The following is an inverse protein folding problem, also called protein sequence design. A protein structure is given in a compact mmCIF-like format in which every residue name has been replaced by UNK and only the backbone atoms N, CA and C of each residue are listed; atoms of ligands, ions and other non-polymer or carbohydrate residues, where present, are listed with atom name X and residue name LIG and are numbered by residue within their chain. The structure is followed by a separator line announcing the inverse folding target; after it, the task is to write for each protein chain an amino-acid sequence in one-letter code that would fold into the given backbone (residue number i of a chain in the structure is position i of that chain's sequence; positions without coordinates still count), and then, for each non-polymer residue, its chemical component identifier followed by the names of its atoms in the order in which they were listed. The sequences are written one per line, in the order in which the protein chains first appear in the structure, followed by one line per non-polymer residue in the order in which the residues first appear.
data_IF_776855192523
#
_entry.id   IF_776855192523
#
_cell.length_a   1.000
_cell.length_b   1.000
_cell.length_c   1.000
_cell.angle_alpha   90.00
_cell.angle_beta   90.00
_cell.angle_gamma   90.00
#
_symmetry.space_group_name_H-M   'P 1'
#
loop_
_entity.id
_entity.type
_entity.pdbx_description
1 polymer ?
2 non-polymer ?
3 non-polymer ?
4 water ?
#
# COMPACT_ATOMS: atom_id res chain seq x y z
N UNK A 1 24.30 9.43 6.92
CA UNK A 1 25.51 9.83 6.21
C UNK A 1 25.74 8.90 5.01
N UNK A 2 25.38 7.65 5.21
CA UNK A 2 25.39 6.63 4.16
C UNK A 2 23.96 6.22 3.85
N UNK A 3 23.61 5.90 2.61
CA UNK A 3 22.20 5.49 2.43
C UNK A 3 22.08 4.16 1.70
N UNK A 4 22.82 3.18 2.20
CA UNK A 4 22.87 1.86 1.57
C UNK A 4 21.84 0.92 2.19
N UNK A 5 20.93 0.34 1.41
CA UNK A 5 20.00 -0.57 2.03
C UNK A 5 20.62 -1.93 2.40
N UNK A 6 20.07 -2.53 3.44
CA UNK A 6 20.31 -3.91 3.76
C UNK A 6 18.98 -4.66 3.80
N UNK A 7 18.95 -5.95 3.52
CA UNK A 7 17.74 -6.76 3.76
C UNK A 7 17.10 -6.54 5.12
N UNK A 8 17.83 -6.09 6.15
CA UNK A 8 17.03 -5.77 7.36
C UNK A 8 16.17 -4.54 7.20
N UNK A 9 16.28 -3.78 6.09
CA UNK A 9 15.38 -2.62 5.95
C UNK A 9 14.02 -3.07 5.42
N UNK A 10 13.92 -4.32 5.05
CA UNK A 10 12.66 -4.93 4.65
C UNK A 10 12.11 -4.34 3.36
N UNK A 11 13.00 -3.97 2.44
CA UNK A 11 12.48 -3.45 1.16
C UNK A 11 12.13 -4.57 0.17
N UNK A 12 10.93 -4.47 -0.43
CA UNK A 12 10.48 -5.53 -1.29
C UNK A 12 9.96 -4.91 -2.59
N UNK A 13 9.95 -5.74 -3.63
CA UNK A 13 9.50 -5.26 -4.93
C UNK A 13 8.66 -6.31 -5.62
N UNK A 14 7.64 -5.89 -6.38
CA UNK A 14 6.91 -6.90 -7.14
C UNK A 14 7.69 -7.24 -8.40
N UNK A 15 7.55 -8.52 -8.83
CA UNK A 15 8.16 -8.94 -10.08
C UNK A 15 7.71 -8.07 -11.26
N UNK A 16 6.48 -7.61 -11.20
CA UNK A 16 5.88 -6.81 -12.26
C UNK A 16 6.41 -5.39 -12.30
N UNK A 17 7.21 -4.97 -11.34
CA UNK A 17 7.62 -3.57 -11.29
C UNK A 17 8.82 -3.37 -12.20
N UNK A 18 9.96 -3.95 -11.79
CA UNK A 18 11.16 -3.91 -12.62
C UNK A 18 10.92 -4.71 -13.89
N UNK A 19 9.95 -5.63 -13.89
CA UNK A 19 9.67 -6.42 -15.08
C UNK A 19 8.70 -5.76 -16.04
N UNK A 20 8.26 -4.52 -15.73
CA UNK A 20 7.30 -3.88 -16.63
C UNK A 20 7.96 -3.60 -17.98
N UNK A 21 7.40 -4.14 -19.08
CA UNK A 21 8.02 -3.93 -20.38
C UNK A 21 7.74 -2.59 -21.02
N UNK A 22 6.87 -1.74 -20.46
CA UNK A 22 6.77 -0.40 -21.08
C UNK A 22 5.56 -0.23 -21.95
N UNK A 23 4.68 -1.22 -22.04
CA UNK A 23 3.45 -1.06 -22.82
C UNK A 23 2.43 -0.11 -22.14
N UNK A 24 1.97 0.94 -22.83
CA UNK A 24 1.03 1.87 -22.16
C UNK A 24 -0.21 2.03 -23.07
N UNK A 25 -1.22 2.83 -22.80
CA UNK A 25 -2.41 2.75 -23.65
C UNK A 25 -2.12 3.20 -25.08
N UNK A 26 -1.02 3.93 -25.25
CA UNK A 26 -0.70 4.47 -26.56
C UNK A 26 0.59 3.93 -27.15
N UNK A 27 1.18 2.86 -26.64
CA UNK A 27 2.44 2.49 -27.24
C UNK A 27 2.89 1.08 -26.90
N UNK A 28 3.78 0.58 -27.72
CA UNK A 28 4.28 -0.78 -27.59
C UNK A 28 5.36 -0.87 -26.51
N UNK A 29 5.72 -2.10 -26.16
CA UNK A 29 6.78 -2.37 -25.20
C UNK A 29 8.10 -1.77 -25.64
N UNK A 30 8.90 -1.20 -24.75
CA UNK A 30 10.22 -0.67 -25.07
C UNK A 30 11.33 -1.52 -24.47
N UNK A 31 10.98 -2.52 -23.67
CA UNK A 31 11.99 -3.38 -23.04
C UNK A 31 11.60 -4.84 -23.22
N UNK A 32 12.61 -5.72 -23.30
CA UNK A 32 12.26 -7.14 -23.40
C UNK A 32 11.83 -7.68 -22.04
N UNK A 33 11.17 -8.85 -22.08
CA UNK A 33 10.74 -9.42 -20.80
C UNK A 33 11.95 -9.85 -19.98
N UNK A 34 11.80 -9.74 -18.68
CA UNK A 34 12.82 -10.21 -17.77
C UNK A 34 12.45 -11.57 -17.21
N UNK A 35 13.39 -12.49 -17.09
CA UNK A 35 13.08 -13.74 -16.38
C UNK A 35 12.99 -13.48 -14.89
N UNK A 36 11.97 -13.97 -14.20
CA UNK A 36 11.86 -13.77 -12.76
C UNK A 36 13.12 -14.11 -11.99
N UNK A 37 13.82 -15.13 -12.53
CA UNK A 37 15.04 -15.51 -11.80
C UNK A 37 16.05 -14.39 -11.88
N UNK A 38 16.11 -13.71 -13.03
CA UNK A 38 17.11 -12.66 -13.13
C UNK A 38 16.71 -11.46 -12.27
N UNK A 39 15.40 -11.17 -12.16
CA UNK A 39 14.99 -10.06 -11.30
C UNK A 39 15.34 -10.35 -9.85
N UNK A 40 15.14 -11.60 -9.41
CA UNK A 40 15.47 -11.89 -8.01
C UNK A 40 16.93 -11.67 -7.70
N UNK A 41 17.80 -12.12 -8.59
CA UNK A 41 19.23 -11.95 -8.35
C UNK A 41 19.63 -10.48 -8.41
N UNK A 42 19.09 -9.74 -9.36
CA UNK A 42 19.44 -8.33 -9.49
C UNK A 42 18.95 -7.51 -8.31
N UNK A 43 17.74 -7.81 -7.88
CA UNK A 43 17.25 -7.11 -6.71
C UNK A 43 18.02 -7.47 -5.45
N UNK A 44 18.38 -8.75 -5.31
CA UNK A 44 19.21 -9.11 -4.16
C UNK A 44 20.51 -8.34 -4.12
N UNK A 45 21.12 -8.13 -5.27
CA UNK A 45 22.38 -7.40 -5.30
C UNK A 45 22.23 -5.94 -4.92
N UNK A 46 21.04 -5.38 -5.10
CA UNK A 46 20.82 -3.99 -4.75
C UNK A 46 20.49 -3.83 -3.27
N UNK A 47 20.27 -4.96 -2.59
CA UNK A 47 20.01 -4.80 -1.15
C UNK A 47 18.57 -5.03 -0.76
N UNK A 48 17.76 -5.50 -1.70
CA UNK A 48 16.38 -5.79 -1.34
C UNK A 48 16.24 -6.98 -0.38
N UNK A 49 15.15 -7.05 0.34
CA UNK A 49 14.83 -8.15 1.26
C UNK A 49 14.02 -9.23 0.58
N UNK A 50 13.18 -8.86 -0.41
CA UNK A 50 12.26 -9.86 -0.93
C UNK A 50 11.53 -9.39 -2.18
N UNK A 51 10.72 -10.30 -2.74
CA UNK A 51 9.94 -10.02 -3.92
C UNK A 51 8.52 -10.52 -3.71
N UNK A 52 7.61 -10.00 -4.55
CA UNK A 52 6.22 -10.42 -4.49
C UNK A 52 5.76 -10.75 -5.92
N UNK A 53 4.62 -11.41 -6.04
CA UNK A 53 4.22 -11.75 -7.39
C UNK A 53 2.72 -11.87 -7.50
N UNK A 54 2.17 -11.66 -8.70
CA UNK A 54 0.86 -12.19 -9.05
C UNK A 54 1.09 -13.61 -9.59
N UNK A 55 0.11 -14.49 -9.41
CA UNK A 55 0.20 -15.82 -10.06
C UNK A 55 0.67 -15.74 -11.51
N UNK A 56 0.09 -14.91 -12.35
CA UNK A 56 0.47 -14.87 -13.76
C UNK A 56 1.81 -14.21 -14.02
N UNK A 57 2.48 -13.56 -13.08
CA UNK A 57 3.83 -13.09 -13.30
C UNK A 57 4.83 -14.26 -13.25
N UNK A 58 4.48 -15.25 -12.44
CA UNK A 58 5.41 -16.35 -12.12
C UNK A 58 5.17 -17.53 -13.04
N UNK A 59 3.88 -17.80 -13.26
CA UNK A 59 3.43 -18.93 -14.07
C UNK A 59 2.55 -18.40 -15.18
N UNK A 60 3.01 -18.47 -16.42
CA UNK A 60 2.21 -17.88 -17.51
C UNK A 60 0.84 -18.57 -17.57
N UNK A 61 -0.14 -17.75 -17.90
CA UNK A 61 -1.54 -18.13 -17.97
C UNK A 61 -1.70 -19.34 -18.90
N UNK A 62 -2.49 -20.31 -18.47
CA UNK A 62 -2.89 -21.52 -19.14
C UNK A 62 -1.87 -22.64 -19.04
N UNK A 63 -0.84 -22.43 -18.23
CA UNK A 63 0.27 -23.35 -18.09
C UNK A 63 -0.19 -24.73 -17.63
N UNK A 64 0.42 -25.75 -18.24
CA UNK A 64 0.15 -27.12 -17.85
C UNK A 64 0.58 -27.33 -16.41
N UNK A 65 -0.05 -28.19 -15.62
CA UNK A 65 0.44 -28.43 -14.25
C UNK A 65 1.90 -28.82 -14.15
N UNK A 66 2.48 -29.33 -15.23
CA UNK A 66 3.87 -29.67 -15.21
C UNK A 66 4.74 -28.48 -15.56
N UNK A 67 4.27 -27.55 -16.41
CA UNK A 67 5.13 -26.40 -16.68
C UNK A 67 5.17 -25.47 -15.45
N UNK A 68 4.10 -25.54 -14.69
CA UNK A 68 3.90 -24.87 -13.42
C UNK A 68 4.94 -25.28 -12.39
N UNK A 69 5.11 -26.58 -12.20
CA UNK A 69 6.08 -27.04 -11.24
C UNK A 69 7.52 -26.66 -11.59
N UNK A 70 7.84 -26.67 -12.88
CA UNK A 70 9.13 -26.23 -13.37
C UNK A 70 9.35 -24.75 -13.09
N UNK A 71 8.33 -23.93 -13.30
CA UNK A 71 8.49 -22.49 -13.09
C UNK A 71 8.70 -22.23 -11.61
N UNK A 72 7.92 -22.93 -10.79
CA UNK A 72 8.09 -22.67 -9.35
C UNK A 72 9.45 -23.14 -8.85
N UNK A 73 9.90 -24.28 -9.37
CA UNK A 73 11.15 -24.84 -8.82
C UNK A 73 12.32 -23.95 -9.14
N UNK A 74 12.42 -23.42 -10.36
CA UNK A 74 13.46 -22.47 -10.69
C UNK A 74 13.42 -21.20 -9.84
N UNK A 75 12.19 -20.79 -9.56
CA UNK A 75 12.06 -19.57 -8.72
C UNK A 75 12.59 -19.83 -7.33
N UNK A 76 12.19 -20.97 -6.79
CA UNK A 76 12.57 -21.40 -5.47
C UNK A 76 14.08 -21.56 -5.39
N UNK A 77 14.73 -22.05 -6.42
CA UNK A 77 16.19 -22.09 -6.40
C UNK A 77 16.79 -20.70 -6.33
N UNK A 78 16.22 -19.72 -7.06
CA UNK A 78 16.82 -18.38 -6.98
C UNK A 78 16.66 -17.77 -5.61
N UNK A 79 15.54 -18.12 -4.97
CA UNK A 79 15.31 -17.59 -3.61
C UNK A 79 16.32 -18.18 -2.61
N UNK A 80 16.52 -19.49 -2.73
CA UNK A 80 17.52 -20.17 -1.90
C UNK A 80 18.92 -19.68 -2.17
N UNK A 81 19.26 -19.44 -3.43
CA UNK A 81 20.58 -18.96 -3.76
C UNK A 81 20.88 -17.55 -3.27
N UNK A 82 19.82 -16.75 -3.12
CA UNK A 82 20.02 -15.35 -2.77
C UNK A 82 19.66 -14.99 -1.35
N UNK A 83 18.84 -15.78 -0.63
CA UNK A 83 18.43 -15.33 0.69
C UNK A 83 17.16 -14.47 0.59
N UNK A 84 16.64 -14.25 -0.61
CA UNK A 84 15.41 -13.43 -0.77
C UNK A 84 14.17 -14.11 -0.25
N UNK A 85 13.26 -13.34 0.37
CA UNK A 85 11.98 -13.88 0.87
C UNK A 85 10.81 -13.47 -0.03
N UNK A 86 9.64 -14.09 0.20
CA UNK A 86 8.39 -13.76 -0.52
C UNK A 86 7.30 -13.50 0.52
N UNK A 87 7.21 -12.26 1.02
CA UNK A 87 6.26 -11.98 2.10
C UNK A 87 4.81 -11.76 1.72
N UNK A 88 4.59 -11.53 0.43
CA UNK A 88 3.24 -11.23 -0.04
C UNK A 88 3.06 -11.85 -1.40
N UNK A 89 1.82 -12.25 -1.71
CA UNK A 89 1.50 -12.65 -3.06
C UNK A 89 0.08 -12.16 -3.40
N UNK A 90 -0.28 -12.23 -4.67
CA UNK A 90 -1.61 -11.71 -5.06
C UNK A 90 -2.06 -12.42 -6.31
N UNK A 91 -3.30 -12.22 -6.76
CA UNK A 91 -3.83 -12.89 -7.93
C UNK A 91 -4.00 -11.90 -9.07
N UNK A 92 -3.75 -12.29 -10.32
CA UNK A 92 -4.10 -11.38 -11.40
C UNK A 92 -5.54 -11.65 -11.80
N UNK A 93 -6.48 -10.79 -11.39
CA UNK A 93 -7.87 -10.92 -11.86
C UNK A 93 -8.22 -9.70 -12.70
N UNK A 94 -7.26 -9.25 -13.54
CA UNK A 94 -7.54 -8.05 -14.32
C UNK A 94 -7.02 -8.11 -15.73
N UNK A 95 -6.01 -8.89 -16.08
CA UNK A 95 -5.44 -8.82 -17.45
C UNK A 95 -6.19 -9.61 -18.50
N UNK A 96 -6.55 -10.87 -18.19
CA UNK A 96 -7.25 -11.66 -19.21
C UNK A 96 -8.61 -11.10 -19.56
N UNK A 97 -8.99 -11.14 -20.84
CA UNK A 97 -10.31 -10.65 -21.26
C UNK A 97 -11.47 -11.25 -20.48
N UNK A 98 -11.38 -12.44 -19.90
CA UNK A 98 -12.54 -12.96 -19.20
C UNK A 98 -12.89 -12.07 -17.99
N UNK A 99 -11.92 -11.30 -17.50
CA UNK A 99 -12.14 -10.42 -16.33
C UNK A 99 -12.54 -9.01 -16.72
N UNK A 100 -12.97 -8.82 -17.97
CA UNK A 100 -13.26 -7.45 -18.44
C UNK A 100 -14.37 -6.79 -17.64
N UNK A 101 -15.30 -7.47 -16.99
CA UNK A 101 -16.32 -6.81 -16.18
C UNK A 101 -16.09 -7.12 -14.70
N UNK A 102 -14.90 -7.66 -14.37
CA UNK A 102 -14.61 -7.92 -12.96
C UNK A 102 -14.23 -9.39 -12.72
N UNK A 103 -13.77 -9.68 -11.51
CA UNK A 103 -13.56 -11.06 -11.10
C UNK A 103 -14.64 -11.43 -10.08
N UNK A 104 -14.51 -10.94 -8.85
CA UNK A 104 -15.46 -11.28 -7.82
C UNK A 104 -16.82 -10.63 -8.02
N UNK A 105 -16.91 -9.54 -8.80
CA UNK A 105 -18.21 -8.88 -8.97
C UNK A 105 -18.61 -8.77 -10.45
N UNK A 106 -18.03 -9.63 -11.28
CA UNK A 106 -18.47 -9.73 -12.67
C UNK A 106 -19.97 -10.02 -12.70
N UNK A 107 -20.70 -9.50 -13.68
CA UNK A 107 -22.12 -9.80 -13.70
C UNK A 107 -22.33 -11.31 -13.98
N UNK A 108 -21.46 -11.93 -14.78
CA UNK A 108 -21.65 -13.36 -15.08
C UNK A 108 -21.24 -14.22 -13.91
N UNK A 109 -22.14 -15.04 -13.43
CA UNK A 109 -21.83 -15.89 -12.27
C UNK A 109 -20.73 -16.87 -12.54
N UNK A 110 -20.63 -17.47 -13.73
CA UNK A 110 -19.57 -18.44 -13.95
C UNK A 110 -18.18 -17.80 -13.87
N UNK A 111 -18.09 -16.53 -14.25
CA UNK A 111 -16.79 -15.83 -14.12
C UNK A 111 -16.43 -15.61 -12.66
N UNK A 112 -17.41 -15.23 -11.83
CA UNK A 112 -17.14 -15.06 -10.39
C UNK A 112 -16.65 -16.36 -9.77
N UNK A 113 -17.21 -17.50 -10.18
CA UNK A 113 -16.74 -18.77 -9.60
C UNK A 113 -15.34 -19.07 -10.09
N UNK A 114 -15.06 -18.83 -11.36
CA UNK A 114 -13.70 -19.03 -11.84
C UNK A 114 -12.68 -18.15 -11.12
N UNK A 115 -13.04 -16.88 -10.90
CA UNK A 115 -12.12 -15.97 -10.22
C UNK A 115 -11.77 -16.49 -8.83
N UNK A 116 -12.76 -17.02 -8.12
CA UNK A 116 -12.46 -17.57 -6.79
C UNK A 116 -11.57 -18.80 -6.90
N UNK A 117 -11.84 -19.70 -7.86
CA UNK A 117 -10.93 -20.85 -7.94
C UNK A 117 -9.52 -20.45 -8.34
N UNK A 118 -9.34 -19.46 -9.21
CA UNK A 118 -7.99 -19.03 -9.60
C UNK A 118 -7.28 -18.47 -8.39
N UNK A 119 -8.02 -17.73 -7.57
CA UNK A 119 -7.49 -17.15 -6.33
C UNK A 119 -7.05 -18.25 -5.35
N UNK A 120 -7.96 -19.21 -5.12
CA UNK A 120 -7.62 -20.24 -4.11
C UNK A 120 -6.39 -21.01 -4.48
N UNK A 121 -6.24 -21.37 -5.75
CA UNK A 121 -5.04 -22.03 -6.25
C UNK A 121 -3.79 -21.26 -5.91
N UNK A 122 -3.83 -19.92 -6.01
CA UNK A 122 -2.61 -19.17 -5.76
C UNK A 122 -2.41 -18.98 -4.27
N UNK A 123 -3.47 -19.01 -3.46
CA UNK A 123 -3.19 -18.86 -2.02
C UNK A 123 -2.39 -20.05 -1.53
N UNK A 124 -2.72 -21.25 -2.07
CA UNK A 124 -1.94 -22.44 -1.67
C UNK A 124 -0.47 -22.26 -1.99
N UNK A 125 -0.19 -21.75 -3.20
CA UNK A 125 1.19 -21.52 -3.63
C UNK A 125 1.87 -20.46 -2.77
N UNK A 126 1.14 -19.41 -2.40
CA UNK A 126 1.74 -18.38 -1.57
C UNK A 126 2.18 -18.90 -0.20
N UNK A 127 1.29 -19.69 0.37
CA UNK A 127 1.63 -20.30 1.67
C UNK A 127 2.86 -21.18 1.57
N UNK A 128 2.90 -22.00 0.51
CA UNK A 128 4.09 -22.84 0.29
C UNK A 128 5.34 -22.00 0.27
N UNK A 129 5.27 -20.82 -0.36
CA UNK A 129 6.46 -19.98 -0.46
C UNK A 129 6.70 -19.11 0.75
N UNK A 130 5.84 -19.18 1.75
CA UNK A 130 5.98 -18.52 3.01
C UNK A 130 5.42 -17.12 3.07
N UNK A 131 4.52 -16.77 2.14
CA UNK A 131 3.98 -15.40 2.25
C UNK A 131 3.11 -15.22 3.47
N UNK A 132 3.10 -14.03 4.05
CA UNK A 132 2.27 -13.84 5.22
C UNK A 132 1.03 -13.05 4.90
N UNK A 133 1.07 -12.37 3.78
CA UNK A 133 0.00 -11.46 3.39
C UNK A 133 -0.46 -11.79 1.95
N UNK A 134 -1.77 -11.81 1.77
CA UNK A 134 -2.31 -12.08 0.41
C UNK A 134 -3.08 -10.82 0.01
N UNK A 135 -2.62 -10.16 -1.05
CA UNK A 135 -3.26 -8.86 -1.43
C UNK A 135 -4.33 -9.09 -2.46
N UNK A 136 -5.37 -8.23 -2.43
CA UNK A 136 -6.39 -8.30 -3.47
C UNK A 136 -6.62 -6.89 -4.00
N UNK A 137 -6.32 -6.66 -5.28
CA UNK A 137 -6.66 -5.38 -5.89
C UNK A 137 -7.76 -5.69 -6.92
N UNK A 138 -8.95 -5.20 -6.63
CA UNK A 138 -10.08 -5.50 -7.55
C UNK A 138 -10.09 -4.45 -8.66
N UNK A 139 -9.09 -4.48 -9.51
CA UNK A 139 -8.90 -3.46 -10.56
C UNK A 139 -10.02 -3.45 -11.59
N UNK A 140 -10.73 -4.57 -11.80
CA UNK A 140 -11.83 -4.54 -12.78
C UNK A 140 -13.21 -4.51 -12.11
N UNK A 141 -13.30 -4.39 -10.78
CA UNK A 141 -14.60 -4.38 -10.11
C UNK A 141 -15.12 -2.94 -10.17
N UNK A 142 -16.13 -2.68 -10.98
CA UNK A 142 -16.50 -1.28 -11.16
C UNK A 142 -17.36 -1.13 -12.42
N UNK A 143 -17.33 0.08 -12.99
CA UNK A 143 -18.25 0.35 -14.11
C UNK A 143 -17.85 1.61 -14.84
N UNK A 144 -18.26 1.71 -16.11
CA UNK A 144 -18.10 2.97 -16.83
C UNK A 144 -19.44 3.68 -16.91
N UNK A 145 -20.53 2.97 -16.63
CA UNK A 145 -21.87 3.58 -16.75
C UNK A 145 -22.76 3.14 -15.59
N UNK A 146 -23.80 3.94 -15.32
CA UNK A 146 -24.58 3.79 -14.11
C UNK A 146 -25.43 2.55 -14.06
N UNK A 147 -25.97 2.11 -15.20
CA UNK A 147 -26.90 0.99 -15.12
C UNK A 147 -26.22 -0.36 -15.19
N UNK A 148 -24.92 -0.38 -15.46
CA UNK A 148 -24.23 -1.65 -15.68
C UNK A 148 -23.99 -2.43 -14.40
N UNK A 149 -24.02 -1.76 -13.26
CA UNK A 149 -23.61 -2.45 -12.01
C UNK A 149 -24.54 -2.01 -10.90
N UNK A 150 -25.30 -2.89 -10.28
CA UNK A 150 -26.04 -2.48 -9.09
C UNK A 150 -25.03 -2.55 -7.95
N UNK A 151 -24.67 -1.44 -7.32
CA UNK A 151 -23.54 -1.54 -6.38
C UNK A 151 -23.89 -2.26 -5.10
N UNK A 152 -25.13 -2.22 -4.60
CA UNK A 152 -25.44 -3.05 -3.46
C UNK A 152 -25.31 -4.53 -3.78
N UNK A 153 -25.79 -4.97 -4.96
CA UNK A 153 -25.61 -6.40 -5.27
C UNK A 153 -24.15 -6.72 -5.45
N UNK A 154 -23.38 -5.81 -6.06
CA UNK A 154 -21.97 -6.07 -6.22
C UNK A 154 -21.26 -6.14 -4.87
N UNK A 155 -21.62 -5.30 -3.90
CA UNK A 155 -20.96 -5.46 -2.59
C UNK A 155 -21.36 -6.77 -1.92
N UNK A 156 -22.60 -7.21 -2.17
CA UNK A 156 -22.96 -8.53 -1.65
C UNK A 156 -22.07 -9.61 -2.22
N UNK A 157 -21.79 -9.51 -3.52
CA UNK A 157 -20.94 -10.50 -4.18
C UNK A 157 -19.49 -10.40 -3.70
N UNK A 158 -19.04 -9.16 -3.44
CA UNK A 158 -17.68 -8.98 -2.96
C UNK A 158 -17.51 -9.57 -1.56
N UNK A 159 -18.51 -9.33 -0.73
CA UNK A 159 -18.50 -9.85 0.65
C UNK A 159 -18.52 -11.37 0.59
N UNK A 160 -19.39 -11.91 -0.28
CA UNK A 160 -19.45 -13.37 -0.40
C UNK A 160 -18.13 -13.97 -0.79
N UNK A 161 -17.42 -13.32 -1.74
CA UNK A 161 -16.11 -13.81 -2.18
C UNK A 161 -15.08 -13.77 -1.06
N UNK A 162 -15.00 -12.62 -0.37
CA UNK A 162 -13.99 -12.59 0.71
C UNK A 162 -14.36 -13.51 1.85
N UNK A 163 -15.68 -13.68 2.09
CA UNK A 163 -16.05 -14.59 3.18
C UNK A 163 -15.65 -16.02 2.84
N UNK A 164 -15.83 -16.42 1.58
CA UNK A 164 -15.41 -17.76 1.19
C UNK A 164 -13.91 -17.92 1.26
N UNK A 165 -13.13 -16.92 0.87
CA UNK A 165 -11.69 -17.04 1.03
C UNK A 165 -11.28 -17.17 2.49
N UNK A 166 -11.99 -16.48 3.37
CA UNK A 166 -11.69 -16.59 4.80
C UNK A 166 -12.03 -17.99 5.31
N UNK A 167 -13.14 -18.52 4.87
CA UNK A 167 -13.50 -19.88 5.23
C UNK A 167 -12.43 -20.88 4.76
N UNK A 168 -11.95 -20.67 3.56
CA UNK A 168 -10.92 -21.54 3.01
C UNK A 168 -9.67 -21.52 3.86
N UNK A 169 -9.13 -20.33 4.17
CA UNK A 169 -7.82 -20.38 4.84
C UNK A 169 -8.01 -20.87 6.27
N UNK A 170 -9.17 -20.64 6.88
CA UNK A 170 -9.28 -21.12 8.26
C UNK A 170 -9.48 -22.62 8.21
N UNK A 171 -10.17 -23.09 7.18
CA UNK A 171 -10.42 -24.54 7.17
C UNK A 171 -9.13 -25.30 6.89
N UNK A 172 -8.20 -24.66 6.18
CA UNK A 172 -6.91 -25.23 5.90
C UNK A 172 -5.89 -25.00 7.02
N UNK A 173 -6.22 -24.15 7.98
CA UNK A 173 -5.24 -23.87 9.03
C UNK A 173 -4.08 -22.98 8.63
N UNK A 174 -4.24 -22.20 7.56
CA UNK A 174 -3.13 -21.37 7.11
C UNK A 174 -3.02 -20.07 7.93
N UNK A 175 -1.79 -19.64 8.10
CA UNK A 175 -1.43 -18.41 8.78
C UNK A 175 -1.09 -17.40 7.68
N UNK A 176 -2.18 -16.86 7.16
CA UNK A 176 -1.99 -15.83 6.12
C UNK A 176 -3.16 -14.87 6.36
N UNK A 177 -2.98 -13.59 6.14
CA UNK A 177 -4.05 -12.61 6.29
C UNK A 177 -4.28 -11.89 4.96
N UNK A 178 -5.45 -11.28 4.78
CA UNK A 178 -5.75 -10.65 3.52
C UNK A 178 -5.57 -9.14 3.58
N UNK A 179 -5.15 -8.50 2.49
CA UNK A 179 -5.05 -7.04 2.52
C UNK A 179 -5.77 -6.52 1.26
N UNK A 180 -6.78 -5.68 1.42
CA UNK A 180 -7.45 -5.14 0.22
C UNK A 180 -6.79 -3.86 -0.21
N UNK A 181 -6.51 -3.75 -1.50
CA UNK A 181 -5.81 -2.55 -2.00
C UNK A 181 -6.81 -1.67 -2.71
N UNK A 182 -7.17 -0.52 -2.21
CA UNK A 182 -8.17 0.35 -2.90
C UNK A 182 -7.53 1.15 -4.03
N UNK A 183 -8.38 1.56 -4.99
CA UNK A 183 -7.96 2.48 -6.07
C UNK A 183 -9.21 3.16 -6.56
N UNK A 184 -9.24 4.44 -6.83
CA UNK A 184 -10.51 5.08 -7.17
C UNK A 184 -11.00 4.85 -8.60
N UNK A 185 -10.09 4.72 -9.54
CA UNK A 185 -10.44 4.56 -10.93
C UNK A 185 -9.21 3.99 -11.65
N UNK A 186 -9.39 3.55 -12.87
CA UNK A 186 -8.38 3.14 -13.82
C UNK A 186 -7.94 1.72 -13.48
N UNK A 187 -8.30 0.70 -14.24
CA UNK A 187 -8.86 0.82 -15.58
C UNK A 187 -10.38 0.93 -15.68
N UNK A 188 -11.13 0.77 -14.60
CA UNK A 188 -12.58 1.01 -14.76
C UNK A 188 -12.86 2.49 -14.53
N UNK A 189 -13.96 2.99 -15.07
CA UNK A 189 -14.29 4.41 -14.89
C UNK A 189 -14.45 4.78 -13.43
N UNK A 190 -15.05 3.95 -12.59
CA UNK A 190 -15.01 4.06 -11.14
C UNK A 190 -14.81 2.64 -10.60
N UNK A 191 -13.95 2.48 -9.61
CA UNK A 191 -13.70 1.13 -9.07
C UNK A 191 -14.40 1.06 -7.73
N UNK A 192 -14.93 -0.12 -7.38
CA UNK A 192 -15.55 -0.27 -6.06
C UNK A 192 -14.51 -0.28 -4.93
N UNK A 193 -14.91 0.17 -3.75
CA UNK A 193 -13.99 0.40 -2.62
C UNK A 193 -12.86 1.33 -3.04
N UNK A 194 -13.20 2.56 -3.40
CA UNK A 194 -12.22 3.41 -4.05
C UNK A 194 -11.13 4.00 -3.19
N UNK A 195 -11.34 4.01 -1.87
CA UNK A 195 -10.32 4.62 -1.03
C UNK A 195 -10.06 3.76 0.19
N UNK A 196 -8.99 4.08 0.91
CA UNK A 196 -8.76 3.36 2.17
C UNK A 196 -9.95 3.37 3.08
N UNK A 197 -10.69 4.50 3.16
CA UNK A 197 -11.85 4.50 4.05
C UNK A 197 -12.92 3.52 3.61
N UNK A 198 -13.25 3.49 2.31
CA UNK A 198 -14.28 2.57 1.87
C UNK A 198 -13.89 1.12 2.12
N UNK A 199 -12.62 0.79 1.94
CA UNK A 199 -12.16 -0.59 2.23
C UNK A 199 -12.25 -0.90 3.70
N UNK A 200 -11.85 0.01 4.58
CA UNK A 200 -11.92 -0.25 6.02
C UNK A 200 -13.37 -0.48 6.42
N UNK A 201 -14.27 0.31 5.81
CA UNK A 201 -15.66 0.17 6.24
C UNK A 201 -16.22 -1.17 5.81
N UNK A 202 -15.83 -1.59 4.61
CA UNK A 202 -16.31 -2.86 4.06
C UNK A 202 -15.86 -4.04 4.90
N UNK A 203 -14.60 -4.00 5.35
CA UNK A 203 -14.05 -5.12 6.14
C UNK A 203 -14.87 -5.40 7.40
N UNK A 204 -15.46 -4.36 7.96
CA UNK A 204 -16.17 -4.49 9.22
C UNK A 204 -17.45 -5.27 9.00
N UNK A 205 -17.85 -5.51 7.75
CA UNK A 205 -19.05 -6.27 7.47
C UNK A 205 -18.75 -7.70 7.05
N UNK A 206 -17.48 -8.09 7.10
CA UNK A 206 -17.15 -9.45 6.73
C UNK A 206 -17.38 -10.40 7.90
N UNK A 207 -17.53 -11.68 7.59
CA UNK A 207 -17.85 -12.56 8.73
C UNK A 207 -16.68 -12.64 9.70
N UNK A 208 -15.44 -12.64 9.26
CA UNK A 208 -14.30 -12.73 10.17
C UNK A 208 -13.35 -11.53 9.91
N UNK A 209 -13.76 -10.39 10.40
CA UNK A 209 -13.03 -9.17 10.04
C UNK A 209 -11.59 -9.18 10.47
N UNK A 210 -11.20 -9.97 11.48
CA UNK A 210 -9.81 -9.90 11.96
C UNK A 210 -8.84 -10.46 10.95
N UNK A 211 -9.30 -11.15 9.88
CA UNK A 211 -8.43 -11.72 8.88
C UNK A 211 -8.10 -10.74 7.75
N UNK A 212 -8.73 -9.57 7.79
CA UNK A 212 -8.60 -8.64 6.66
C UNK A 212 -8.12 -7.25 7.08
N UNK A 213 -7.16 -6.69 6.30
CA UNK A 213 -6.77 -5.31 6.53
C UNK A 213 -6.66 -4.62 5.17
N UNK A 214 -5.90 -3.51 5.15
CA UNK A 214 -5.74 -2.78 3.88
C UNK A 214 -4.29 -2.80 3.45
N UNK A 215 -4.09 -2.61 2.14
CA UNK A 215 -2.81 -2.43 1.47
C UNK A 215 -2.92 -1.11 0.69
N UNK A 216 -2.80 0.02 1.36
CA UNK A 216 -2.96 1.30 0.66
C UNK A 216 -1.78 1.55 -0.24
N UNK A 217 -1.99 2.34 -1.31
CA UNK A 217 -0.90 2.64 -2.24
C UNK A 217 -0.79 4.17 -2.37
N UNK A 218 0.42 4.69 -2.25
CA UNK A 218 0.57 6.15 -2.26
C UNK A 218 -0.20 6.81 -3.40
N UNK A 219 0.06 6.39 -4.63
CA UNK A 219 -0.50 7.11 -5.79
C UNK A 219 -2.00 6.92 -5.86
N UNK A 220 -2.52 5.82 -5.34
CA UNK A 220 -3.97 5.58 -5.47
C UNK A 220 -4.78 6.61 -4.69
N UNK A 221 -4.36 6.85 -3.44
CA UNK A 221 -5.16 7.83 -2.70
C UNK A 221 -4.96 9.23 -3.25
N UNK A 222 -3.76 9.47 -3.79
CA UNK A 222 -3.53 10.81 -4.38
C UNK A 222 -4.28 11.00 -5.68
N UNK A 223 -4.71 9.94 -6.35
CA UNK A 223 -5.59 10.07 -7.52
C UNK A 223 -6.98 10.60 -7.20
N UNK A 224 -7.29 10.57 -5.89
CA UNK A 224 -8.53 11.20 -5.42
C UNK A 224 -8.21 12.50 -4.68
N UNK A 225 -6.95 12.94 -4.71
CA UNK A 225 -6.62 14.23 -4.11
C UNK A 225 -6.59 14.16 -2.59
N UNK A 226 -6.50 12.94 -2.05
CA UNK A 226 -6.52 12.77 -0.59
C UNK A 226 -5.12 12.79 0.03
N UNK A 227 -5.11 12.98 1.35
CA UNK A 227 -3.81 13.05 2.05
C UNK A 227 -3.44 11.63 2.45
N UNK A 228 -2.39 11.11 1.80
CA UNK A 228 -2.04 9.70 2.08
C UNK A 228 -1.57 9.51 3.50
N UNK A 229 -0.67 10.29 4.09
CA UNK A 229 -0.38 10.08 5.53
C UNK A 229 -1.60 10.11 6.43
N UNK A 230 -2.60 10.96 6.15
CA UNK A 230 -3.81 10.93 6.97
C UNK A 230 -4.56 9.58 6.85
N UNK A 231 -4.63 9.04 5.64
CA UNK A 231 -5.36 7.77 5.43
C UNK A 231 -4.58 6.64 6.10
N UNK A 232 -3.27 6.66 6.02
CA UNK A 232 -2.48 5.63 6.73
C UNK A 232 -2.65 5.75 8.23
N UNK A 233 -2.73 6.96 8.77
CA UNK A 233 -2.98 7.12 10.21
C UNK A 233 -4.32 6.52 10.58
N UNK A 234 -5.35 6.68 9.73
CA UNK A 234 -6.65 6.10 10.08
C UNK A 234 -6.57 4.58 10.06
N UNK A 235 -5.82 4.07 9.07
CA UNK A 235 -5.62 2.62 9.01
C UNK A 235 -4.86 2.11 10.22
N UNK A 236 -3.82 2.81 10.66
CA UNK A 236 -3.10 2.37 11.85
C UNK A 236 -3.97 2.44 13.09
N UNK A 237 -4.76 3.48 13.17
CA UNK A 237 -5.67 3.66 14.30
C UNK A 237 -6.64 2.50 14.39
N UNK A 238 -7.09 1.97 13.26
CA UNK A 238 -8.04 0.86 13.22
C UNK A 238 -7.34 -0.47 13.42
N UNK A 239 -6.01 -0.51 13.44
CA UNK A 239 -5.25 -1.76 13.58
C UNK A 239 -5.24 -2.56 12.28
N UNK A 240 -5.36 -1.89 11.12
CA UNK A 240 -5.54 -2.61 9.86
C UNK A 240 -4.47 -2.35 8.82
N UNK A 241 -3.35 -1.74 9.19
CA UNK A 241 -2.32 -1.56 8.15
C UNK A 241 -1.49 -2.84 8.03
N UNK A 242 -1.90 -3.75 7.17
CA UNK A 242 -1.24 -5.03 7.05
C UNK A 242 -0.06 -5.01 6.07
N UNK A 243 -0.07 -4.05 5.14
CA UNK A 243 0.97 -4.01 4.10
C UNK A 243 0.91 -2.60 3.50
N UNK A 244 1.89 -2.19 2.72
CA UNK A 244 1.79 -0.85 2.12
C UNK A 244 2.50 -0.86 0.77
N UNK A 245 1.98 -0.14 -0.22
CA UNK A 245 2.59 -0.07 -1.54
C UNK A 245 3.16 1.36 -1.72
N UNK A 246 4.47 1.46 -1.96
CA UNK A 246 5.10 2.77 -2.00
C UNK A 246 5.44 3.18 -3.41
N UNK A 247 5.15 4.44 -3.78
CA UNK A 247 5.51 4.88 -5.14
C UNK A 247 5.28 6.40 -5.13
N UNK A 248 5.34 7.05 -6.28
CA UNK A 248 5.09 8.48 -6.36
C UNK A 248 4.04 8.79 -7.44
N UNK A 249 3.41 9.95 -7.27
CA UNK A 249 2.30 10.33 -8.15
C UNK A 249 2.28 11.85 -8.24
N UNK A 250 2.15 12.42 -9.43
CA UNK A 250 2.04 13.88 -9.47
C UNK A 250 0.57 14.28 -9.63
N UNK A 251 -0.21 14.26 -8.56
CA UNK A 251 -1.57 14.80 -8.62
C UNK A 251 -2.64 13.89 -9.17
N UNK A 252 -3.75 14.54 -9.55
CA UNK A 252 -4.94 13.81 -10.02
C UNK A 252 -4.87 13.63 -11.52
N UNK A 253 -4.50 12.43 -11.93
CA UNK A 253 -4.34 12.04 -13.33
C UNK A 253 -4.21 10.54 -13.37
N UNK A 254 -3.87 9.96 -14.50
CA UNK A 254 -3.67 8.52 -14.60
C UNK A 254 -2.64 8.07 -13.56
N UNK A 255 -2.64 6.80 -13.18
CA UNK A 255 -1.72 6.24 -12.19
C UNK A 255 -0.31 6.16 -12.75
N UNK A 256 0.60 7.01 -12.25
CA UNK A 256 1.92 7.08 -12.85
C UNK A 256 2.92 6.05 -12.37
N UNK A 257 2.76 5.58 -11.15
CA UNK A 257 3.64 4.62 -10.51
C UNK A 257 5.09 5.08 -10.59
N UNK A 258 5.36 6.34 -10.23
CA UNK A 258 6.76 6.76 -10.26
C UNK A 258 7.54 6.14 -9.12
N UNK A 259 8.87 6.26 -9.18
CA UNK A 259 9.60 5.71 -8.04
C UNK A 259 9.28 6.46 -6.74
N UNK A 260 9.36 5.75 -5.61
CA UNK A 260 9.10 6.39 -4.33
C UNK A 260 10.04 7.58 -4.10
N UNK A 261 9.47 8.70 -3.64
CA UNK A 261 10.20 9.93 -3.40
C UNK A 261 9.87 10.94 -4.50
N UNK A 262 9.62 10.41 -5.69
CA UNK A 262 9.15 11.28 -6.78
C UNK A 262 7.68 11.61 -6.50
N UNK A 263 7.11 12.55 -7.21
CA UNK A 263 5.72 12.91 -6.94
C UNK A 263 5.75 13.93 -5.80
N UNK A 264 4.90 13.67 -4.81
CA UNK A 264 4.76 14.65 -3.74
C UNK A 264 5.76 14.35 -2.64
N UNK A 265 6.88 15.08 -2.70
CA UNK A 265 7.99 14.78 -1.80
C UNK A 265 7.65 15.07 -0.35
N UNK A 266 6.94 16.19 -0.06
CA UNK A 266 6.66 16.40 1.35
C UNK A 266 5.71 15.35 1.92
N UNK A 267 4.75 14.87 1.11
CA UNK A 267 3.91 13.79 1.60
C UNK A 267 4.70 12.52 1.89
N UNK A 268 5.77 12.31 1.11
CA UNK A 268 6.62 11.14 1.36
C UNK A 268 7.33 11.29 2.71
N UNK A 269 7.78 12.49 3.02
CA UNK A 269 8.45 12.77 4.30
C UNK A 269 7.51 12.49 5.44
N UNK A 270 6.26 13.00 5.33
CA UNK A 270 5.37 12.78 6.47
C UNK A 270 4.92 11.35 6.56
N UNK A 271 4.86 10.64 5.42
CA UNK A 271 4.54 9.22 5.47
C UNK A 271 5.66 8.47 6.21
N UNK A 272 6.90 8.74 5.82
CA UNK A 272 7.98 7.99 6.50
C UNK A 272 8.01 8.30 7.99
N UNK A 273 7.85 9.57 8.34
CA UNK A 273 7.78 9.95 9.76
C UNK A 273 6.74 9.12 10.48
N UNK A 274 5.56 8.98 9.85
CA UNK A 274 4.50 8.25 10.53
C UNK A 274 4.80 6.76 10.63
N UNK A 275 5.24 6.12 9.55
CA UNK A 275 5.50 4.70 9.63
C UNK A 275 6.57 4.38 10.66
N UNK A 276 7.61 5.21 10.71
CA UNK A 276 8.72 4.94 11.65
C UNK A 276 8.30 5.27 13.07
N UNK A 277 7.57 6.36 13.27
CA UNK A 277 7.12 6.66 14.64
C UNK A 277 6.04 5.72 15.15
N UNK A 278 5.22 5.09 14.31
CA UNK A 278 4.21 4.15 14.75
C UNK A 278 4.80 2.75 14.89
N UNK A 279 6.04 2.56 14.46
CA UNK A 279 6.64 1.22 14.53
C UNK A 279 6.01 0.25 13.56
N UNK A 280 5.56 0.70 12.39
CA UNK A 280 5.13 -0.24 11.35
C UNK A 280 6.25 -1.24 11.10
N UNK A 281 5.90 -2.54 11.15
CA UNK A 281 6.95 -3.54 10.99
C UNK A 281 6.81 -4.42 9.75
N UNK A 282 5.87 -4.13 8.87
CA UNK A 282 5.71 -4.95 7.67
C UNK A 282 6.74 -4.56 6.63
N UNK A 283 6.65 -5.18 5.46
CA UNK A 283 7.52 -4.82 4.34
C UNK A 283 7.31 -3.37 3.85
N UNK A 284 8.39 -2.79 3.34
CA UNK A 284 8.29 -1.51 2.64
C UNK A 284 8.38 -1.92 1.17
N UNK A 285 7.19 -2.10 0.61
CA UNK A 285 7.02 -2.65 -0.72
C UNK A 285 6.87 -1.58 -1.78
N UNK A 286 7.65 -1.69 -2.85
CA UNK A 286 7.53 -0.68 -3.91
C UNK A 286 6.72 -1.25 -5.05
N UNK A 287 5.62 -0.55 -5.37
CA UNK A 287 4.80 -0.93 -6.52
C UNK A 287 4.95 0.23 -7.50
N UNK A 288 5.93 0.14 -8.40
CA UNK A 288 6.27 1.29 -9.23
C UNK A 288 6.61 0.74 -10.61
N UNK A 289 6.75 1.66 -11.56
CA UNK A 289 7.14 1.28 -12.92
C UNK A 289 8.30 2.13 -13.37
N UNK A 290 9.45 1.56 -13.71
CA UNK A 290 10.48 2.42 -14.31
C UNK A 290 9.92 2.98 -15.60
N UNK A 291 10.00 4.29 -15.85
CA UNK A 291 9.42 4.86 -17.07
C UNK A 291 9.93 4.19 -18.32
N UNK A 292 9.07 4.22 -19.35
CA UNK A 292 9.37 3.42 -20.53
C UNK A 292 10.46 4.08 -21.39
N UNK A 293 10.91 5.27 -20.99
CA UNK A 293 12.07 5.91 -21.58
C UNK A 293 13.35 5.17 -21.24
N UNK A 294 13.32 4.29 -20.27
CA UNK A 294 14.59 3.80 -19.73
C UNK A 294 15.01 2.45 -20.30
N UNK A 295 16.33 2.21 -20.39
CA UNK A 295 16.74 0.83 -20.70
C UNK A 295 16.96 0.07 -19.40
N UNK A 296 17.52 -1.16 -19.46
CA UNK A 296 17.64 -1.88 -18.20
C UNK A 296 18.56 -1.24 -17.19
N UNK A 297 19.59 -0.50 -17.58
CA UNK A 297 20.35 0.17 -16.53
C UNK A 297 19.48 1.19 -15.80
N UNK A 298 18.57 1.85 -16.51
CA UNK A 298 17.69 2.84 -15.87
C UNK A 298 16.67 2.16 -14.99
N UNK A 299 16.26 0.94 -15.37
CA UNK A 299 15.39 0.19 -14.46
C UNK A 299 16.01 -0.03 -13.10
N UNK A 300 17.28 -0.46 -13.07
CA UNK A 300 17.90 -0.77 -11.78
C UNK A 300 18.22 0.52 -11.04
N UNK A 301 18.47 1.57 -11.79
CA UNK A 301 18.73 2.86 -11.17
C UNK A 301 17.47 3.36 -10.48
N UNK A 302 16.34 3.19 -11.16
CA UNK A 302 15.05 3.60 -10.59
C UNK A 302 14.70 2.81 -9.36
N UNK A 303 14.91 1.48 -9.40
CA UNK A 303 14.65 0.66 -8.21
C UNK A 303 15.56 1.03 -7.05
N UNK A 304 16.85 1.27 -7.35
CA UNK A 304 17.71 1.68 -6.24
C UNK A 304 17.28 2.98 -5.61
N UNK A 305 16.77 3.86 -6.45
CA UNK A 305 16.33 5.18 -5.97
C UNK A 305 15.15 5.07 -5.02
N UNK A 306 14.31 4.07 -5.24
CA UNK A 306 13.21 3.88 -4.32
C UNK A 306 13.72 3.75 -2.88
N UNK A 307 14.73 2.88 -2.78
CA UNK A 307 15.27 2.52 -1.47
C UNK A 307 16.05 3.70 -0.89
N UNK A 308 16.84 4.32 -1.74
CA UNK A 308 17.65 5.45 -1.29
C UNK A 308 16.78 6.55 -0.74
N UNK A 309 15.68 6.88 -1.46
CA UNK A 309 14.87 8.00 -0.99
C UNK A 309 14.16 7.64 0.30
N UNK A 310 13.69 6.40 0.47
CA UNK A 310 13.17 6.04 1.78
C UNK A 310 14.24 6.26 2.86
N UNK A 311 15.47 5.81 2.66
CA UNK A 311 16.45 5.94 3.75
C UNK A 311 16.85 7.39 3.99
N UNK A 312 16.86 8.25 2.96
CA UNK A 312 17.13 9.66 3.26
C UNK A 312 16.00 10.26 4.07
N UNK A 313 14.74 10.04 3.65
CA UNK A 313 13.65 10.60 4.42
C UNK A 313 13.57 10.08 5.83
N UNK A 314 13.89 8.81 6.05
CA UNK A 314 13.92 8.29 7.42
C UNK A 314 14.88 9.04 8.30
N UNK A 315 16.05 9.31 7.75
CA UNK A 315 17.04 10.05 8.49
C UNK A 315 16.58 11.47 8.81
N UNK A 316 16.00 12.12 7.82
CA UNK A 316 15.53 13.49 8.07
C UNK A 316 14.36 13.50 9.03
N UNK A 317 13.45 12.51 9.00
CA UNK A 317 12.30 12.56 9.90
C UNK A 317 12.74 12.27 11.33
N UNK A 318 13.72 11.38 11.47
CA UNK A 318 14.25 11.08 12.79
C UNK A 318 14.96 12.30 13.38
N UNK A 319 15.69 13.01 12.55
CA UNK A 319 16.38 14.22 12.99
C UNK A 319 15.38 15.28 13.44
N UNK A 320 14.26 15.37 12.69
CA UNK A 320 13.20 16.32 13.05
C UNK A 320 12.65 16.03 14.42
N UNK A 321 12.32 14.77 14.65
CA UNK A 321 11.63 14.44 15.89
C UNK A 321 12.61 14.51 17.06
N UNK A 322 13.89 14.33 16.82
CA UNK A 322 14.86 14.32 17.92
C UNK A 322 15.34 15.73 18.24
N UNK A 323 15.05 16.72 17.41
CA UNK A 323 15.56 18.06 17.64
C UNK A 323 14.92 18.75 18.82
N UNK A 324 15.65 19.19 19.85
CA UNK A 324 14.94 19.78 20.99
C UNK A 324 14.14 21.01 20.61
N UNK A 325 14.58 21.72 19.58
CA UNK A 325 13.88 22.90 19.16
C UNK A 325 12.51 22.51 18.57
N UNK A 326 12.46 21.36 17.91
CA UNK A 326 11.16 20.90 17.37
C UNK A 326 10.26 20.43 18.49
N UNK A 327 10.86 19.74 19.47
CA UNK A 327 10.04 19.27 20.59
C UNK A 327 9.44 20.46 21.33
N UNK A 328 10.17 21.56 21.44
CA UNK A 328 9.57 22.73 22.08
C UNK A 328 8.48 23.35 21.22
N UNK A 329 8.72 23.38 19.90
CA UNK A 329 7.66 23.90 19.01
C UNK A 329 6.41 23.04 19.04
N UNK A 330 6.58 21.72 19.21
CA UNK A 330 5.38 20.89 19.27
C UNK A 330 4.57 21.25 20.51
N UNK A 331 5.29 21.52 21.60
CA UNK A 331 4.57 21.95 22.80
C UNK A 331 3.93 23.32 22.61
N UNK A 332 4.63 24.21 21.90
CA UNK A 332 4.07 25.52 21.65
C UNK A 332 2.79 25.45 20.83
N UNK A 333 2.70 24.45 19.94
CA UNK A 333 1.50 24.26 19.14
C UNK A 333 0.50 23.32 19.78
N UNK A 334 0.72 22.92 21.03
CA UNK A 334 -0.14 22.10 21.87
C UNK A 334 -0.40 20.71 21.34
N UNK A 335 0.59 20.10 20.67
CA UNK A 335 0.44 18.71 20.26
C UNK A 335 0.36 17.84 21.50
N UNK A 336 0.97 18.29 22.60
CA UNK A 336 0.87 17.49 23.83
C UNK A 336 -0.55 17.52 24.36
N UNK A 337 -1.25 18.64 24.21
CA UNK A 337 -2.64 18.69 24.68
C UNK A 337 -3.60 17.87 23.83
N UNK A 338 -3.27 17.73 22.55
CA UNK A 338 -4.13 16.93 21.67
C UNK A 338 -4.20 15.48 22.14
N UNK A 339 -3.10 15.03 22.71
CA UNK A 339 -3.00 13.63 23.17
C UNK A 339 -3.64 13.39 24.53
N UNK A 340 -4.12 14.44 25.19
CA UNK A 340 -4.79 14.24 26.48
C UNK A 340 -6.29 14.13 26.28
N UNK A 341 -6.94 13.28 27.05
CA UNK A 341 -8.39 13.16 26.92
C UNK A 341 -9.05 14.49 27.18
N UNK A 342 -10.06 14.72 26.36
CA UNK A 342 -10.89 15.90 26.50
C UNK A 342 -11.65 15.91 27.82
N UNK A 343 -12.14 14.73 28.18
CA UNK A 343 -13.05 14.74 29.35
C UNK A 343 -12.95 13.44 30.15
N UNK A 344 -11.75 13.19 30.66
CA UNK A 344 -11.55 11.95 31.45
C UNK A 344 -12.40 12.03 32.72
N UNK A 345 -12.79 13.21 33.12
CA UNK A 345 -13.63 13.48 34.30
C UNK A 345 -15.04 12.97 34.03
N UNK A 346 -15.41 12.74 32.77
CA UNK A 346 -16.71 12.13 32.52
C UNK A 346 -17.76 13.16 32.13
N UNK A 347 -18.88 12.69 31.57
CA UNK A 347 -19.95 13.51 31.07
C UNK A 347 -20.57 14.39 32.14
N UNK A 348 -20.89 13.78 33.30
CA UNK A 348 -21.55 14.69 34.27
C UNK A 348 -20.64 15.79 34.75
N UNK A 349 -19.35 15.54 34.98
CA UNK A 349 -18.44 16.60 35.41
C UNK A 349 -18.21 17.64 34.33
N UNK A 350 -18.28 17.20 33.08
CA UNK A 350 -18.23 18.18 31.97
C UNK A 350 -19.46 19.08 31.97
N UNK A 351 -20.66 18.53 32.17
CA UNK A 351 -21.87 19.34 32.19
C UNK A 351 -21.90 20.31 33.37
N UNK A 352 -21.24 19.99 34.46
CA UNK A 352 -21.23 20.87 35.60
C UNK A 352 -20.05 21.81 35.64
N UNK A 353 -19.15 21.70 34.67
CA UNK A 353 -17.98 22.57 34.66
C UNK A 353 -18.22 23.91 34.02
N UNK A 354 -18.42 24.95 34.83
CA UNK A 354 -18.74 26.26 34.27
C UNK A 354 -17.55 26.80 33.48
N UNK A 355 -16.36 26.28 33.76
CA UNK A 355 -15.21 26.80 33.03
C UNK A 355 -15.23 26.30 31.59
N UNK A 356 -16.11 25.34 31.29
CA UNK A 356 -16.20 24.81 29.93
C UNK A 356 -17.23 25.53 29.10
N UNK A 357 -18.03 26.42 29.69
CA UNK A 357 -19.03 27.08 28.86
C UNK A 357 -19.49 28.42 29.43
N UNK A 358 -20.18 28.42 30.57
CA UNK A 358 -20.70 29.66 31.12
C UNK A 358 -19.61 30.66 31.37
N UNK A 359 -18.46 30.18 31.83
CA UNK A 359 -17.38 31.07 32.20
C UNK A 359 -16.15 30.88 31.31
N UNK A 360 -16.33 30.25 30.15
CA UNK A 360 -15.18 30.13 29.24
C UNK A 360 -14.94 31.43 28.51
N UNK A 361 -13.72 31.92 28.50
CA UNK A 361 -13.41 33.15 27.82
C UNK A 361 -13.10 32.85 26.35
N UNK A 362 -14.10 32.95 25.47
CA UNK A 362 -13.88 32.49 24.11
C UNK A 362 -12.92 33.42 23.39
N UNK A 363 -12.95 34.70 23.71
CA UNK A 363 -12.15 35.68 22.99
C UNK A 363 -10.67 35.45 23.31
N UNK A 364 -10.40 35.10 24.55
CA UNK A 364 -9.01 34.84 24.94
C UNK A 364 -8.49 33.57 24.28
N UNK A 365 -9.36 32.56 24.20
CA UNK A 365 -8.93 31.33 23.52
C UNK A 365 -8.70 31.57 22.03
N UNK A 366 -9.62 32.30 21.41
CA UNK A 366 -9.53 32.57 19.99
C UNK A 366 -8.27 33.31 19.63
N UNK A 367 -7.75 34.12 20.57
CA UNK A 367 -6.61 34.97 20.22
C UNK A 367 -5.30 34.21 20.27
N UNK A 368 -5.29 32.99 20.82
CA UNK A 368 -4.01 32.30 20.94
C UNK A 368 -3.55 31.80 19.57
N UNK A 369 -2.37 32.10 19.12
CA UNK A 369 -2.00 31.55 17.79
C UNK A 369 -1.58 30.11 17.95
N UNK A 370 -1.72 29.29 16.91
CA UNK A 370 -1.31 27.91 16.99
C UNK A 370 0.18 27.69 16.70
N UNK A 371 0.88 28.68 16.15
CA UNK A 371 2.31 28.60 15.83
C UNK A 371 2.65 27.45 14.89
N UNK A 372 1.71 27.14 13.98
CA UNK A 372 1.96 26.03 13.07
C UNK A 372 2.93 26.36 11.95
N UNK A 373 3.02 27.63 11.57
CA UNK A 373 3.92 27.96 10.45
C UNK A 373 5.38 27.83 10.91
N UNK A 374 5.70 28.20 12.14
CA UNK A 374 7.06 28.05 12.58
C UNK A 374 7.42 26.56 12.65
N UNK A 375 6.50 25.75 13.13
CA UNK A 375 6.73 24.31 13.22
C UNK A 375 6.94 23.73 11.82
N UNK A 376 6.15 24.20 10.85
CA UNK A 376 6.25 23.62 9.50
C UNK A 376 7.53 24.05 8.81
N UNK A 377 8.05 25.25 9.14
CA UNK A 377 9.32 25.63 8.52
C UNK A 377 10.44 24.87 9.20
N UNK A 378 10.30 24.54 10.49
CA UNK A 378 11.34 23.64 11.04
C UNK A 378 11.33 22.30 10.32
N UNK A 379 10.13 21.81 9.99
CA UNK A 379 10.08 20.54 9.27
C UNK A 379 10.68 20.66 7.88
N UNK A 380 10.46 21.79 7.21
CA UNK A 380 11.05 22.02 5.90
C UNK A 380 12.56 22.11 5.99
N UNK A 381 13.07 22.86 6.98
CA UNK A 381 14.53 22.96 7.11
C UNK A 381 15.12 21.58 7.34
N UNK A 382 14.43 20.76 8.16
CA UNK A 382 15.00 19.41 8.41
C UNK A 382 14.97 18.57 7.15
N UNK A 383 13.86 18.60 6.41
CA UNK A 383 13.79 17.82 5.16
C UNK A 383 14.88 18.21 4.20
N UNK A 384 15.15 19.51 4.05
CA UNK A 384 16.17 19.98 3.09
C UNK A 384 17.59 19.96 3.65
N UNK A 385 17.75 19.62 4.91
CA UNK A 385 19.11 19.52 5.49
C UNK A 385 19.69 20.91 5.65
N UNK A 386 18.83 21.84 6.05
CA UNK A 386 19.24 23.25 6.12
C UNK A 386 19.15 23.79 7.54
N UNK A 387 19.50 22.96 8.50
CA UNK A 387 19.48 23.41 9.89
C UNK A 387 20.78 24.08 10.32
N UNK A 388 20.65 25.24 10.98
CA UNK A 388 21.81 25.97 11.49
C UNK A 388 21.50 26.72 12.77
X LIG B 1 -0.33 -1.71 -5.81
X LIG C 1 -0.94 1.94 -9.03
X LIG D 1 -1.77 -5.62 -6.93
X LIG D 1 -2.34 -6.23 -8.11
X LIG D 1 -0.98 -4.36 -7.30
X LIG D 1 -0.45 -3.81 -6.08
X LIG D 1 -1.74 -3.26 -8.02
X LIG D 1 -1.48 -1.89 -7.58
X LIG D 1 -1.41 -3.43 -9.49
X LIG D 1 -1.43 -2.11 -10.12
X LIG D 1 0.05 -3.87 -9.35
X LIG D 1 0.06 -4.77 -8.23
#
# INVERSE_FOLDING_TARGET
MNYQPTPEDRFTFGLWTVGWQGRDPFGDATRRALDPVESVRRLAELGAHGVTFHDDDLIPFGSSDSEREEHVKRFRQALDDTGMKVPMATTNLFTHPVFKDGGFTANDRDVRRYALRKTIRNIDLAVELGAETYVAWGGREGAESGGAKDVRDALDRMKEAFDLLGEYVTSQGYDIRFAIEPKPNEPRGDILLPTVGHALAFIERLERPELYGVNPEVGHEQMAGLNFPHGIAQALWAGKLFHIDLNGQNGIKYDQDLRFGAGDLRAAFWLVDLLESAGYSGPRHFDFKPPRTEDFDGVWASAAGCMRNYLILKERAAAFRADPEVQEALRASRLDELARPTAADGLQALLDDRSAFEEFDVDAAAARGMAFERLDQLAMDHLLGARG
MG MG
MG MG
RUU C1 O1 C2 O2 C3 O3 C4 O4 C5 O5
#
